data_IF_656207635109
#
_entry.id   IF_656207635109
#
_cell.length_a   1.000
_cell.length_b   1.000
_cell.length_c   1.000
_cell.angle_alpha   90.00
_cell.angle_beta   90.00
_cell.angle_gamma   90.00
#
_symmetry.space_group_name_H-M   'P 1'
#
loop_
_entity.id
_entity.type
_entity.pdbx_description
1 polymer ?
#
# COMPACT_ATOMS: atom_id res chain seq x y z
N UNK A 1 3.46 11.07 -0.01
CA UNK A 1 2.88 10.84 -1.33
C UNK A 1 2.10 9.61 -0.88
N UNK A 2 2.53 9.03 -0.28
CA UNK A 2 0.99 7.88 -0.25
C UNK A 2 -0.07 8.36 1.38
N UNK A 3 0.78 9.10 2.14
CA UNK A 3 -0.34 9.55 2.72
C UNK A 3 -1.64 10.24 2.39
N UNK A 4 -0.77 11.60 1.79
CA UNK A 4 -1.56 11.80 1.41
C UNK A 4 -2.75 11.79 0.28
N UNK A 5 -2.58 10.53 -0.28
CA UNK A 5 -3.49 9.70 -1.39
C UNK A 5 -4.68 8.87 -0.66
N UNK A 6 -3.87 8.36 1.00
CA UNK A 6 -4.69 7.54 2.11
C UNK A 6 -5.50 8.60 2.42
N UNK A 7 -5.46 10.05 3.27
CA UNK A 7 -5.84 10.98 3.59
C UNK A 7 -7.15 11.51 2.72
N UNK A 8 -6.97 11.44 1.17
CA UNK A 8 -7.97 11.94 0.50
C UNK A 8 -9.18 10.94 -0.11
N UNK A 9 -8.90 9.82 0.56
CA UNK A 9 -9.62 8.73 0.97
C UNK A 9 -10.39 8.08 2.22
N UNK A 10 -10.20 9.31 2.89
CA UNK A 10 -10.98 9.34 4.44
C UNK A 10 -10.38 8.07 5.60
N UNK A 11 -8.90 7.80 4.93
CA UNK A 11 -8.18 7.36 6.17
C UNK A 11 -7.80 8.47 7.09
N UNK A 12 -8.03 8.31 8.70
CA UNK A 12 -7.58 9.78 9.48
C UNK A 12 -6.47 8.88 10.58
N UNK A 13 -6.99 7.91 10.71
CA UNK A 13 -5.78 7.23 11.78
C UNK A 13 -4.46 7.37 11.44
N UNK A 14 -3.87 8.38 12.53
CA UNK A 14 -2.64 8.97 12.34
C UNK A 14 -1.13 7.58 12.59
N UNK A 15 -2.07 6.51 13.39
CA UNK A 15 -0.75 5.33 13.25
C UNK A 15 -1.15 4.69 12.41
N UNK A 16 -2.17 4.55 11.78
CA UNK A 16 -1.96 3.60 10.33
C UNK A 16 -1.40 4.56 9.41
N UNK A 17 -1.48 5.74 9.29
CA UNK A 17 -0.77 6.76 8.52
C UNK A 17 0.95 6.52 8.54
N UNK A 18 0.98 6.82 9.67
CA UNK A 18 2.51 6.30 10.02
C UNK A 18 3.18 5.09 9.19
N UNK A 19 2.68 4.19 9.75
CA UNK A 19 2.66 3.11 9.30
C UNK A 19 3.14 2.57 7.94
N UNK A 20 2.07 2.94 7.38
CA UNK A 20 1.94 3.45 5.48
C UNK A 20 2.89 4.49 5.25
N UNK A 21 3.84 5.04 5.86
CA UNK A 21 4.89 5.97 4.96
C UNK A 21 6.25 5.12 5.44
N UNK A 22 6.15 4.44 6.60
CA UNK A 22 7.52 4.09 6.93
C UNK A 22 7.76 2.45 6.45
N UNK A 23 6.95 2.04 6.18
CA UNK A 23 6.89 0.57 5.72
C UNK A 23 7.76 0.63 4.24
N UNK A 24 8.35 0.31 3.84
CA UNK A 24 8.65 0.32 2.69
C UNK A 24 7.78 -0.86 1.41
N UNK A 25 7.51 -0.71 0.63
CA UNK A 25 6.32 -1.48 0.03
C UNK A 25 7.21 -2.25 -0.98
N UNK A 26 8.13 -1.32 -1.51
CA UNK A 26 8.77 -1.67 -3.22
C UNK A 26 9.62 -3.25 -2.04
N UNK A 27 10.02 -3.60 -1.19
CA UNK A 27 10.99 -4.80 -0.55
C UNK A 27 9.94 -5.87 -0.72
N UNK A 28 8.32 -5.91 -0.66
CA UNK A 28 7.78 -6.84 -0.87
C UNK A 28 7.02 -7.27 -2.33
N UNK A 29 7.67 -6.77 -3.07
CA UNK A 29 7.57 -6.88 -5.00
C UNK A 29 8.35 -7.37 -5.47
N UNK A 30 8.00 -8.56 -6.83
CA UNK A 30 9.41 -8.68 -7.88
C UNK A 30 9.84 -7.19 -8.04
N UNK A 31 10.94 -7.84 -8.97
CA UNK A 31 11.38 -6.70 -9.39
C UNK A 31 10.78 -6.34 -10.60
N UNK A 32 10.23 -7.25 -11.28
CA UNK A 32 9.42 -6.51 -12.54
C UNK A 32 8.42 -5.51 -12.35
N UNK A 33 7.67 -5.83 -11.05
CA UNK A 33 6.56 -5.03 -11.12
C UNK A 33 7.49 -3.39 -9.77
N UNK A 34 8.76 -3.42 -9.66
CA UNK A 34 9.13 -2.33 -8.70
C UNK A 34 8.68 -0.82 -8.68
N UNK A 35 8.61 -0.22 -10.51
CA UNK A 35 8.46 0.72 -10.46
C UNK A 35 6.65 1.18 -10.32
N UNK A 36 5.67 0.02 -9.89
CA UNK A 36 4.82 0.21 -9.81
C UNK A 36 4.37 -0.06 -8.38
N UNK A 37 5.54 -0.23 -7.46
CA UNK A 37 5.01 -0.53 -5.79
C UNK A 37 4.29 0.30 -4.88
N UNK A 38 4.33 1.40 -5.61
CA UNK A 38 3.22 2.17 -4.96
C UNK A 38 1.90 3.17 -5.99
N UNK A 39 1.85 2.06 -6.90
CA UNK A 39 0.50 2.79 -7.70
C UNK A 39 -0.30 2.36 -6.67
N UNK A 40 -1.58 2.56 -6.69
CA UNK A 40 -3.12 2.17 -5.56
C UNK A 40 -3.94 1.10 -6.45
N UNK A 41 -3.09 0.28 -6.83
CA UNK A 41 -3.74 -1.40 -7.05
C UNK A 41 -3.40 -2.90 -6.56
N UNK A 42 -3.65 -3.44 -7.35
CA UNK A 42 -2.82 -4.97 -6.88
C UNK A 42 -1.58 -5.15 -7.65
N UNK A 43 -1.03 -5.91 -6.80
CA UNK A 43 0.63 -6.75 -7.70
C UNK A 43 0.66 -7.34 -7.64
N UNK A 44 0.94 -8.30 -8.79
CA UNK A 44 1.54 -9.73 -8.32
C UNK A 44 2.74 -10.09 -7.86
N UNK A 45 2.59 -10.82 -6.86
CA UNK A 45 3.48 -11.45 -6.02
C UNK A 45 4.43 -12.92 -6.62
N UNK A 46 3.83 -13.52 -7.60
CA UNK A 46 4.18 -14.59 -7.94
C UNK A 46 2.75 -15.86 -6.83
N UNK A 47 3.15 -16.96 -7.53
CA UNK A 47 1.81 -18.16 -6.77
C UNK A 47 0.74 -17.97 -7.21
N UNK A 48 0.26 -16.92 -8.26
CA UNK A 48 -1.04 -16.53 -8.08
C UNK A 48 -1.57 -15.92 -7.58
N UNK A 49 -1.02 -15.18 -6.51
CA UNK A 49 -0.93 -14.27 -5.61
C UNK A 49 -0.74 -12.62 -5.89
N UNK A 50 -1.49 -11.83 -5.18
CA UNK A 50 -1.53 -10.52 -5.18
C UNK A 50 -0.72 -9.87 -3.91
N UNK A 51 -0.28 -8.72 -3.86
CA UNK A 51 -0.47 -8.13 -2.87
C UNK A 51 -1.22 -6.97 -3.09
N UNK A 52 -1.77 -6.62 -1.49
CA UNK A 52 -3.32 -5.97 -1.59
C UNK A 52 -3.07 -4.71 -1.89
N UNK A 53 -3.86 -3.66 -2.55
CA UNK A 53 -3.48 -2.30 -3.10
C UNK A 53 -3.53 -1.30 -1.86
N UNK A 54 -2.56 -0.47 -1.51
CA UNK A 54 -2.39 0.36 -0.55
C UNK A 54 -3.88 0.84 0.13
N UNK A 55 -4.43 1.09 -0.27
CA UNK A 55 -5.82 1.83 0.24
C UNK A 55 -6.60 0.56 1.19
N UNK A 56 -6.48 -0.53 0.47
CA UNK A 56 -6.96 -1.49 0.97
C UNK A 56 -6.51 -2.07 2.30
N UNK A 57 -4.96 -2.22 2.22
CA UNK A 57 -4.29 -2.23 3.61
C UNK A 57 -4.13 -1.06 4.75
N UNK A 58 -5.02 0.07 4.12
CA UNK A 58 -4.92 0.94 5.53
C UNK A 58 -6.23 1.10 5.86
N UNK A 59 -7.34 0.58 4.70
CA UNK A 59 -8.95 0.49 4.82
C UNK A 59 -9.09 -0.45 6.06
N UNK A 60 -8.51 -1.90 5.81
CA UNK A 60 -8.68 -2.93 7.02
C UNK A 60 -7.58 -2.84 8.48
N UNK A 61 -6.43 -1.57 8.08
CA UNK A 61 -6.34 -1.71 9.25
C UNK A 61 -6.69 -0.61 10.31
N UNK A 62 -7.65 0.29 9.95
CA UNK A 62 -8.06 1.67 10.31
C UNK A 62 -9.56 1.06 10.99
N UNK A 63 -10.01 0.00 10.39
CA UNK A 63 -11.28 -0.76 10.81
C UNK A 63 -11.55 -1.71 12.19
#
# INVERSE_FOLDING_TARGET
MIERRLRERDIRDEDVLAAMAKVPRHEFVPAEVLEEAYADRPLPIGYGQTISQPYIVALMTEL
#
